data_IF_274327816806
#
_entry.id   IF_274327816806
#
_cell.length_a   1.000
_cell.length_b   1.000
_cell.length_c   1.000
_cell.angle_alpha   90.00
_cell.angle_beta   90.00
_cell.angle_gamma   90.00
#
_symmetry.space_group_name_H-M   'P 1'
#
loop_
_entity.id
_entity.type
_entity.pdbx_description
1 polymer ?
#
# COMPACT_ATOMS: atom_id res chain seq x y z
N UNK A 1 24.60 36.38 -74.36
CA UNK A 1 24.35 35.08 -73.56
C UNK A 1 25.52 34.20 -72.41
N UNK A 2 26.87 35.18 -72.10
CA UNK A 2 27.95 34.17 -71.70
C UNK A 2 28.30 35.09 -69.98
N UNK A 3 27.06 35.53 -69.33
CA UNK A 3 26.90 36.02 -68.38
C UNK A 3 26.57 35.19 -66.94
N UNK A 4 25.34 34.46 -67.54
CA UNK A 4 24.60 33.82 -66.95
C UNK A 4 24.61 32.06 -66.70
N UNK A 5 25.98 31.79 -67.77
CA UNK A 5 26.78 30.70 -67.41
C UNK A 5 27.61 30.31 -66.32
N UNK A 6 28.05 32.07 -66.44
CA UNK A 6 29.48 31.95 -65.04
C UNK A 6 29.19 31.93 -63.73
N UNK A 7 27.35 31.99 -64.01
CA UNK A 7 26.98 32.28 -62.47
C UNK A 7 26.71 30.51 -61.93
N UNK A 8 26.10 29.74 -62.94
CA UNK A 8 25.44 28.46 -62.68
C UNK A 8 27.06 27.56 -62.39
N UNK A 9 27.68 27.85 -62.84
CA UNK A 9 28.50 26.89 -62.90
C UNK A 9 29.64 27.32 -61.69
N UNK A 10 29.96 28.36 -61.27
CA UNK A 10 30.31 29.17 -60.14
C UNK A 10 29.49 28.34 -58.65
N UNK A 11 28.07 28.44 -59.20
CA UNK A 11 27.00 27.44 -58.00
C UNK A 11 27.56 26.25 -57.94
N UNK A 12 27.45 25.63 -58.84
CA UNK A 12 27.78 24.12 -59.47
C UNK A 12 29.14 23.71 -58.74
N UNK A 13 30.24 24.34 -58.51
CA UNK A 13 31.62 24.10 -58.38
C UNK A 13 31.90 24.25 -57.22
N UNK A 14 31.27 25.03 -55.95
CA UNK A 14 30.66 25.43 -54.89
C UNK A 14 30.15 24.12 -53.78
N UNK A 15 29.30 23.38 -54.67
CA UNK A 15 29.14 22.21 -54.06
C UNK A 15 29.50 20.88 -53.75
N UNK A 16 30.37 21.05 -52.71
CA UNK A 16 31.25 19.41 -52.64
C UNK A 16 30.32 18.54 -52.67
N UNK A 17 29.76 17.81 -53.90
CA UNK A 17 28.84 16.55 -54.01
C UNK A 17 29.42 15.52 -53.56
N UNK A 18 30.46 15.42 -53.12
CA UNK A 18 31.22 14.03 -52.37
C UNK A 18 30.39 14.77 -50.65
N UNK A 19 31.00 15.56 -50.43
CA UNK A 19 30.46 15.38 -48.91
C UNK A 19 28.58 15.62 -48.78
N UNK A 20 28.17 15.85 -49.84
CA UNK A 20 26.42 15.75 -49.92
C UNK A 20 26.44 14.08 -50.08
N UNK A 21 26.74 13.34 -51.01
CA UNK A 21 26.61 11.98 -51.06
C UNK A 21 27.08 11.16 -50.06
N UNK A 22 28.44 11.50 -48.97
CA UNK A 22 28.15 10.63 -47.46
C UNK A 22 27.00 11.12 -46.65
N UNK A 23 27.23 12.12 -46.67
CA UNK A 23 26.17 12.56 -45.68
C UNK A 23 24.92 12.10 -45.78
N UNK A 24 24.31 11.56 -46.98
CA UNK A 24 23.23 11.30 -47.49
C UNK A 24 23.32 9.41 -46.90
N UNK A 25 24.76 9.32 -47.68
CA UNK A 25 24.74 7.66 -47.15
C UNK A 25 24.85 7.64 -45.99
N UNK A 26 25.74 7.83 -44.90
CA UNK A 26 25.65 7.75 -43.60
C UNK A 26 24.57 7.85 -43.23
N UNK A 27 23.35 8.71 -43.44
CA UNK A 27 22.11 9.05 -42.56
C UNK A 27 20.74 7.62 -43.29
N UNK A 28 21.11 7.12 -44.55
CA UNK A 28 20.96 5.84 -45.01
C UNK A 28 21.19 4.61 -44.16
N UNK A 29 22.42 4.51 -43.86
CA UNK A 29 22.91 3.51 -43.39
C UNK A 29 22.31 3.55 -41.72
N UNK A 30 22.53 4.73 -40.66
CA UNK A 30 21.95 5.35 -39.87
C UNK A 30 20.25 4.41 -39.53
N UNK A 31 19.68 4.97 -40.26
CA UNK A 31 17.91 4.72 -40.43
C UNK A 31 17.66 3.02 -40.95
N UNK A 32 18.88 2.77 -41.42
CA UNK A 32 18.51 1.12 -41.73
C UNK A 32 19.09 0.49 -40.45
N UNK A 33 19.92 0.56 -40.11
CA UNK A 33 20.38 -0.04 -38.10
C UNK A 33 19.32 0.53 -37.48
N UNK A 34 18.40 1.79 -37.16
CA UNK A 34 17.60 2.16 -36.29
C UNK A 34 16.13 0.98 -36.95
N UNK A 35 16.01 1.01 -38.02
CA UNK A 35 14.57 0.06 -38.07
C UNK A 35 14.90 -1.69 -37.63
N UNK A 36 16.28 -1.66 -37.95
CA UNK A 36 16.55 -3.08 -37.41
C UNK A 36 16.28 -3.35 -36.20
N UNK A 37 16.99 -1.94 -35.35
CA UNK A 37 17.03 -1.72 -33.97
C UNK A 37 15.86 -2.19 -33.29
N UNK A 38 14.93 -1.33 -33.96
CA UNK A 38 13.32 -1.21 -33.40
C UNK A 38 12.41 -2.62 -33.85
N UNK A 39 12.79 -3.37 -34.59
CA UNK A 39 12.29 -4.50 -35.06
C UNK A 39 12.68 -5.85 -34.20
N UNK A 40 13.76 -5.75 -33.84
CA UNK A 40 14.61 -6.12 -32.74
C UNK A 40 14.11 -6.15 -31.06
N UNK A 41 13.88 -4.76 -31.08
CA UNK A 41 13.25 -4.21 -29.66
C UNK A 41 11.88 -5.03 -29.48
N UNK A 42 10.90 -4.42 -30.97
CA UNK A 42 9.44 -4.93 -30.94
C UNK A 42 9.47 -6.24 -30.64
N UNK A 43 10.88 -6.88 -31.34
CA UNK A 43 10.74 -8.58 -31.19
C UNK A 43 10.50 -9.11 -29.67
N UNK A 44 11.65 -8.63 -28.76
CA UNK A 44 11.47 -8.51 -27.20
C UNK A 44 10.41 -8.12 -26.74
N UNK A 45 10.48 -7.01 -26.89
CA UNK A 45 8.67 -6.43 -26.09
C UNK A 45 7.82 -7.97 -26.34
N UNK A 46 7.79 -7.86 -27.36
CA UNK A 46 6.23 -8.81 -27.49
C UNK A 46 6.63 -10.16 -27.00
N UNK A 47 8.12 -10.84 -26.83
CA UNK A 47 8.22 -11.51 -25.96
C UNK A 47 7.92 -11.74 -24.78
N UNK A 48 8.69 -10.58 -23.94
CA UNK A 48 9.02 -9.86 -22.84
C UNK A 48 6.88 -10.46 -22.08
N UNK A 49 6.30 -9.50 -22.87
CA UNK A 49 5.04 -9.17 -22.77
C UNK A 49 4.43 -10.80 -22.24
N UNK A 50 4.56 -11.53 -23.88
CA UNK A 50 4.38 -12.83 -23.15
C UNK A 50 4.76 -13.71 -22.71
N UNK A 51 6.07 -13.95 -22.12
CA UNK A 51 6.41 -14.55 -20.99
C UNK A 51 6.64 -14.16 -19.47
N UNK A 52 6.72 -13.14 -19.60
CA UNK A 52 7.06 -12.61 -18.07
C UNK A 52 5.29 -11.62 -17.58
N UNK A 53 4.90 -11.19 -18.47
CA UNK A 53 4.07 -10.24 -17.81
C UNK A 53 2.18 -11.11 -18.02
N UNK A 54 2.01 -11.80 -19.12
CA UNK A 54 1.11 -12.50 -19.20
C UNK A 54 0.96 -13.75 -17.94
N UNK A 55 2.09 -14.48 -18.06
CA UNK A 55 1.76 -15.76 -16.87
C UNK A 55 2.08 -15.57 -15.92
N UNK A 56 2.41 -14.06 -14.99
CA UNK A 56 2.82 -12.95 -13.48
C UNK A 56 0.95 -12.87 -13.70
N UNK A 57 -0.08 -12.58 -14.31
CA UNK A 57 -1.42 -12.16 -14.24
C UNK A 57 -2.08 -13.35 -13.73
N UNK A 58 -1.74 -14.59 -14.07
CA UNK A 58 -2.52 -15.99 -13.62
C UNK A 58 -2.51 -15.80 -12.32
N UNK A 59 -3.46 -14.92 -11.69
CA UNK A 59 -3.88 -14.89 -10.35
C UNK A 59 -5.24 -15.77 -10.46
N UNK A 60 -6.18 -16.55 -11.06
CA UNK A 60 -6.97 -17.23 -10.91
C UNK A 60 -7.88 -18.00 -12.36
N UNK A 61 -8.09 -19.35 -12.49
CA UNK A 61 -8.60 -19.48 -13.60
C UNK A 61 -9.90 -19.00 -13.81
N UNK A 62 -10.59 -17.98 -12.91
CA UNK A 62 -11.91 -17.70 -13.65
C UNK A 62 -11.61 -16.30 -14.49
N UNK A 63 -10.57 -15.33 -14.94
CA UNK A 63 -10.43 -14.18 -15.33
C UNK A 63 -9.96 -13.86 -16.19
N UNK A 64 -9.84 -14.95 -17.47
CA UNK A 64 -8.73 -15.02 -18.91
C UNK A 64 -9.15 -13.74 -19.47
N UNK A 65 -10.61 -13.08 -19.63
CA UNK A 65 -10.77 -11.78 -20.33
C UNK A 65 -10.16 -10.90 -19.69
N UNK A 66 -10.23 -10.38 -18.43
CA UNK A 66 -9.18 -9.08 -17.72
C UNK A 66 -7.69 -9.27 -17.33
N UNK A 67 -7.12 -10.69 -17.61
CA UNK A 67 -5.94 -11.17 -18.32
C UNK A 67 -5.50 -10.61 -19.49
N UNK A 68 -6.17 -11.04 -20.37
CA UNK A 68 -6.16 -10.61 -21.88
C UNK A 68 -6.39 -8.69 -22.21
N UNK A 69 -7.28 -8.67 -21.44
CA UNK A 69 -7.03 -6.87 -21.73
C UNK A 69 -6.02 -6.07 -20.75
N UNK A 70 -5.84 -6.69 -19.51
CA UNK A 70 -4.65 -5.77 -19.19
C UNK A 70 -3.16 -6.17 -19.84
N UNK A 71 -2.81 -7.29 -20.41
CA UNK A 71 -1.74 -7.40 -21.28
C UNK A 71 -1.46 -6.75 -22.55
N UNK A 72 -2.97 -6.90 -23.18
CA UNK A 72 -2.92 -6.05 -24.17
C UNK A 72 -2.75 -4.14 -24.27
N UNK A 73 -3.44 -3.91 -22.70
CA UNK A 73 -3.15 -2.45 -22.06
C UNK A 73 -1.59 -2.16 -22.27
N UNK A 74 -1.01 -3.01 -21.40
CA UNK A 74 0.41 -2.93 -21.44
C UNK A 74 1.37 -3.04 -22.86
N UNK A 75 1.09 -3.91 -23.76
CA UNK A 75 1.50 -3.94 -24.56
C UNK A 75 1.40 -2.89 -25.75
N UNK A 76 0.15 -2.28 -25.52
CA UNK A 76 -0.49 -1.03 -26.43
C UNK A 76 0.88 0.20 -26.15
N UNK A 77 0.80 0.55 -24.60
CA UNK A 77 1.41 1.14 -24.16
C UNK A 77 2.85 1.15 -24.52
N UNK A 78 3.35 0.42 -24.55
CA UNK A 78 4.97 -0.27 -24.72
C UNK A 78 5.46 -0.05 -26.15
N UNK A 79 4.31 -0.12 -26.89
CA UNK A 79 4.39 0.04 -28.70
C UNK A 79 4.20 1.38 -28.79
N UNK A 80 3.45 2.17 -28.09
CA UNK A 80 3.24 3.82 -28.34
C UNK A 80 4.74 3.90 -28.12
N UNK A 81 5.28 3.69 -27.06
CA UNK A 81 6.78 4.05 -26.75
C UNK A 81 7.29 4.26 -27.33
N UNK A 82 7.52 2.56 -28.14
CA UNK A 82 8.70 2.39 -28.89
C UNK A 82 8.09 3.28 -30.40
N UNK A 83 7.44 3.84 -30.67
CA UNK A 83 6.91 4.10 -32.20
C UNK A 83 7.34 5.79 -31.64
N UNK A 84 7.16 6.26 -30.41
CA UNK A 84 7.48 7.50 -30.31
C UNK A 84 9.45 7.48 -30.29
N UNK A 85 9.68 6.59 -29.65
CA UNK A 85 11.43 6.50 -29.85
C UNK A 85 11.70 6.56 -31.52
N UNK A 86 11.24 5.62 -31.75
CA UNK A 86 11.45 5.51 -33.62
C UNK A 86 11.62 7.12 -34.31
N UNK A 87 10.14 7.42 -33.87
CA UNK A 87 9.96 8.83 -34.90
C UNK A 87 10.94 10.07 -34.23
N UNK A 88 11.25 9.98 -32.70
CA UNK A 88 12.57 11.16 -32.40
C UNK A 88 13.61 10.54 -33.26
N UNK A 89 13.75 9.58 -33.34
CA UNK A 89 14.98 9.28 -33.73
C UNK A 89 15.23 9.63 -34.78
N UNK A 90 14.45 8.99 -36.07
CA UNK A 90 14.31 9.21 -37.38
C UNK A 90 14.37 10.97 -37.49
N UNK A 91 13.36 11.95 -37.20
CA UNK A 91 13.78 13.26 -37.11
C UNK A 91 15.51 13.76 -36.65
N UNK A 92 16.06 13.04 -35.86
CA UNK A 92 17.26 13.38 -35.21
C UNK A 92 18.21 13.16 -36.21
N UNK A 93 17.93 12.04 -37.33
CA UNK A 93 19.05 11.47 -38.16
C UNK A 93 18.92 12.34 -39.22
N UNK A 94 17.63 12.52 -39.50
CA UNK A 94 17.56 13.64 -40.55
C UNK A 94 17.72 15.02 -40.62
N UNK A 95 18.33 15.40 -39.22
CA UNK A 95 18.52 16.66 -38.39
C UNK A 95 17.65 17.54 -38.16
N UNK A 96 16.34 17.16 -38.25
CA UNK A 96 15.16 17.97 -37.81
C UNK A 96 15.44 18.64 -35.97
N UNK A 97 14.75 19.66 -35.54
CA UNK A 97 15.29 20.61 -34.43
C UNK A 97 13.68 19.23 -33.61
N UNK A 98 14.93 18.13 -33.01
CA UNK A 98 13.61 17.33 -31.88
C UNK A 98 13.86 18.10 -30.32
N UNK A 99 14.75 19.34 -30.43
CA UNK A 99 14.19 19.77 -28.52
C UNK A 99 12.70 19.88 -28.67
N UNK A 100 12.05 20.86 -28.92
CA UNK A 100 10.59 21.07 -28.85
C UNK A 100 9.73 19.86 -28.66
N UNK A 101 10.24 18.21 -29.21
CA UNK A 101 9.68 17.21 -29.11
C UNK A 101 10.11 16.85 -27.74
N UNK A 102 11.26 16.70 -27.34
CA UNK A 102 11.97 16.49 -25.90
C UNK A 102 11.22 17.27 -24.64
N UNK A 103 11.23 19.11 -25.28
CA UNK A 103 10.13 19.32 -24.11
C UNK A 103 9.06 19.17 -23.39
N UNK A 104 8.23 19.03 -24.95
CA UNK A 104 7.00 18.52 -24.89
C UNK A 104 6.53 16.97 -24.36
N UNK A 105 7.57 15.77 -24.69
CA UNK A 105 7.44 14.92 -23.82
C UNK A 105 7.67 15.39 -22.80
N UNK A 106 8.98 16.13 -22.19
CA UNK A 106 9.10 16.35 -20.63
C UNK A 106 7.99 16.83 -19.87
N UNK A 107 7.06 17.80 -20.51
CA UNK A 107 5.61 18.43 -20.02
C UNK A 107 5.00 17.09 -19.70
N UNK A 108 4.46 16.36 -21.21
CA UNK A 108 3.48 15.26 -20.56
C UNK A 108 4.23 14.14 -19.66
N UNK A 109 5.53 13.67 -19.50
CA UNK A 109 6.33 13.00 -18.90
C UNK A 109 5.83 13.50 -17.19
N UNK A 110 5.73 14.75 -16.53
CA UNK A 110 5.68 15.26 -15.68
C UNK A 110 3.95 15.50 -15.49
N UNK A 111 2.90 15.55 -16.47
CA UNK A 111 1.74 15.47 -15.73
C UNK A 111 1.16 13.86 -16.19
N UNK A 112 1.70 13.21 -16.58
CA UNK A 112 1.63 11.14 -16.17
C UNK A 112 1.98 11.16 -15.16
N UNK A 113 3.48 11.36 -14.58
CA UNK A 113 4.03 11.24 -13.47
C UNK A 113 2.94 11.99 -12.02
N UNK A 114 2.29 12.94 -12.02
CA UNK A 114 1.83 13.42 -11.41
C UNK A 114 0.52 12.89 -11.34
N UNK A 115 -0.02 11.95 -12.40
CA UNK A 115 -1.73 11.49 -12.59
C UNK A 115 -1.27 9.92 -11.91
N UNK A 116 0.10 9.41 -11.62
CA UNK A 116 0.33 8.20 -11.35
C UNK A 116 1.54 8.26 -9.75
N UNK A 117 1.65 9.27 -9.53
CA UNK A 117 2.18 9.98 -8.20
C UNK A 117 1.33 9.12 -6.79
N UNK A 118 0.24 9.01 -6.76
CA UNK A 118 -0.77 7.64 -5.55
C UNK A 118 -0.27 6.46 -5.87
N UNK A 119 -0.01 6.02 -7.17
CA UNK A 119 0.28 4.35 -7.36
C UNK A 119 1.27 4.16 -6.87
N UNK A 120 2.90 5.34 -7.16
CA UNK A 120 3.88 5.11 -7.02
C UNK A 120 4.16 4.94 -5.51
N UNK A 121 2.82 6.35 -4.48
CA UNK A 121 3.16 6.22 -3.22
C UNK A 121 2.63 4.79 -2.50
N UNK A 122 0.90 4.20 -3.21
CA UNK A 122 1.13 2.97 -2.41
C UNK A 122 2.34 1.44 -2.86
N UNK A 123 3.32 1.61 -3.88
CA UNK A 123 4.45 0.97 -4.16
C UNK A 123 5.25 0.99 -3.20
N UNK A 124 5.59 2.21 -2.83
CA UNK A 124 6.84 2.50 -1.70
C UNK A 124 6.31 2.59 -0.33
N UNK A 125 4.48 3.07 -0.05
CA UNK A 125 4.56 2.20 1.09
C UNK A 125 4.59 0.69 1.59
N UNK A 126 3.49 0.05 0.49
CA UNK A 126 3.79 -1.51 0.72
C UNK A 126 5.00 -1.95 0.70
N UNK A 127 5.90 -1.24 -0.11
CA UNK A 127 7.35 -1.98 0.05
C UNK A 127 8.15 -1.81 1.63
N UNK A 128 7.58 -0.75 1.95
CA UNK A 128 8.14 -0.55 3.57
C UNK A 128 7.87 -1.43 4.88
N UNK A 129 6.15 -1.03 4.61
CA UNK A 129 5.51 -2.32 5.47
C UNK A 129 5.57 -3.88 5.47
N UNK A 130 6.26 -4.32 4.24
CA UNK A 130 6.74 -5.59 4.06
C UNK A 130 8.22 -5.51 4.84
N UNK A 131 8.97 -4.87 4.30
CA UNK A 131 10.37 -4.64 4.95
C UNK A 131 10.72 -4.59 6.38
N UNK A 132 9.67 -3.62 6.99
CA UNK A 132 9.63 -3.37 8.46
C UNK A 132 9.07 -4.56 9.10
N UNK A 133 7.67 -5.09 8.57
CA UNK A 133 6.98 -6.25 9.09
C UNK A 133 6.14 -5.21 9.85
N UNK A 134 5.83 -4.70 9.54
CA UNK A 134 5.00 -3.40 10.46
C UNK A 134 3.20 -4.23 10.83
N UNK A 135 3.23 -5.02 9.72
CA UNK A 135 2.25 -5.95 10.04
C UNK A 135 2.33 -7.48 9.11
N UNK A 136 1.50 -8.68 9.34
CA UNK A 136 1.76 -9.90 8.56
C UNK A 136 0.31 -10.01 8.44
N UNK A 137 0.08 -11.17 7.63
CA UNK A 137 -1.42 -12.11 7.60
C UNK A 137 -1.35 -12.49 8.51
N UNK A 138 -2.81 -12.67 9.46
CA UNK A 138 -3.27 -13.14 10.11
C UNK A 138 -3.08 -12.27 11.55
N UNK A 139 -1.82 -11.18 11.58
CA UNK A 139 -2.53 -9.94 12.39
C UNK A 139 -3.60 -9.53 13.14
N UNK A 140 -3.84 -9.33 14.21
CA UNK A 140 -5.13 -8.08 14.13
C UNK A 140 -4.65 -6.83 14.45
N UNK A 141 -5.26 -5.91 13.64
CA UNK A 141 -4.33 -4.49 13.47
C UNK A 141 -6.17 -3.18 13.67
N UNK A 142 -5.22 -2.30 14.15
CA UNK A 142 -5.85 -1.26 13.75
C UNK A 142 -5.37 -0.20 13.09
N UNK A 143 -5.84 0.07 11.67
CA UNK A 143 -5.50 1.45 10.70
C UNK A 143 -6.01 2.67 10.41
N UNK A 144 -5.47 3.45 10.71
CA UNK A 144 -5.88 4.77 10.95
C UNK A 144 -4.97 6.33 9.86
N UNK A 145 -6.43 6.66 8.99
CA UNK A 145 -5.70 7.48 8.44
C UNK A 145 -6.62 9.07 8.44
N UNK A 146 -6.45 9.25 10.00
CA UNK A 146 -6.98 10.54 10.02
C UNK A 146 -8.67 10.07 10.81
N UNK A 147 -10.03 10.45 10.35
CA UNK A 147 -10.92 10.03 10.69
C UNK A 147 -11.12 8.53 10.52
N UNK A 148 -10.72 8.23 9.55
CA UNK A 148 -10.80 6.77 9.10
C UNK A 148 -9.93 5.72 10.22
N UNK A 149 -10.79 4.90 10.71
CA UNK A 149 -10.21 3.83 11.47
C UNK A 149 -10.67 2.53 11.02
N UNK A 150 -9.80 1.42 10.62
CA UNK A 150 -10.65 0.80 10.60
C UNK A 150 -9.61 -0.63 11.31
N UNK A 151 -10.32 -1.39 11.84
CA UNK A 151 -9.75 -2.46 13.14
C UNK A 151 -10.39 -3.81 12.21
N UNK A 152 -9.44 -4.59 12.79
CA UNK A 152 -9.57 -6.20 12.12
C UNK A 152 -8.29 -6.99 11.94
N UNK A 153 -8.64 -8.08 10.87
CA UNK A 153 -7.68 -9.16 10.55
C UNK A 153 -7.05 -9.22 9.40
N UNK A 154 -6.18 -9.07 9.53
CA UNK A 154 -4.61 -8.77 8.08
C UNK A 154 -5.20 -10.31 7.15
N UNK A 155 -5.92 -10.14 6.43
CA UNK A 155 -6.47 -11.21 5.00
C UNK A 155 -5.07 -11.17 4.35
N UNK A 156 -4.86 -10.72 3.58
CA UNK A 156 -3.23 -10.26 2.66
C UNK A 156 -3.01 -9.00 2.49
N UNK A 157 -1.49 -8.78 2.53
CA UNK A 157 -0.69 -7.45 2.32
C UNK A 157 0.04 -7.58 0.75
N UNK A 158 -0.42 -6.75 0.21
CA UNK A 158 0.10 -6.74 -1.45
C UNK A 158 0.45 -5.42 -1.68
N UNK A 159 1.24 -5.30 -2.55
CA UNK A 159 2.52 -4.55 -2.91
C UNK A 159 1.50 -2.98 -3.17
N UNK A 160 0.73 -3.04 -3.28
CA UNK A 160 -0.34 -1.89 -3.47
C UNK A 160 -1.79 -1.55 -2.55
N UNK A 161 -2.18 -2.52 -2.19
CA UNK A 161 -3.55 -2.91 -1.10
C UNK A 161 -3.58 -3.91 -0.26
N UNK A 162 -3.09 -3.15 1.16
CA UNK A 162 -3.24 -4.03 2.22
C UNK A 162 -5.17 -4.40 2.33
N UNK A 163 -5.32 -5.59 2.28
CA UNK A 163 -6.80 -6.07 2.96
C UNK A 163 -6.93 -6.51 4.61
N UNK A 164 -8.02 -6.26 5.11
CA UNK A 164 -8.12 -6.30 6.49
C UNK A 164 -10.18 -6.63 6.64
N UNK A 165 -10.05 -7.91 7.24
CA UNK A 165 -11.38 -8.43 7.88
C UNK A 165 -11.82 -7.76 9.15
N UNK A 166 -13.33 -7.36 8.96
CA UNK A 166 -13.75 -6.88 10.29
C UNK A 166 -14.16 -7.92 11.04
N UNK A 167 -14.20 -7.68 12.50
CA UNK A 167 -15.41 -8.14 12.93
C UNK A 167 -16.68 -8.99 12.66
N UNK A 168 -17.46 -7.97 11.83
CA UNK A 168 -18.93 -7.94 11.32
C UNK A 168 -18.30 -9.16 9.76
N UNK A 169 -17.41 -9.25 9.37
CA UNK A 169 -16.99 -10.48 8.26
C UNK A 169 -16.52 -9.26 7.03
N UNK A 170 -16.95 -8.25 7.02
CA UNK A 170 -16.32 -6.89 5.75
C UNK A 170 -14.95 -6.97 5.50
N UNK A 171 -14.69 -6.92 4.28
CA UNK A 171 -13.56 -7.11 3.46
C UNK A 171 -13.22 -5.69 2.73
N UNK A 172 -12.06 -4.99 3.91
CA UNK A 172 -11.46 -3.46 3.39
C UNK A 172 -10.37 -3.62 2.37
N UNK A 173 -10.36 -3.00 1.28
CA UNK A 173 -9.02 -2.91 0.89
C UNK A 173 -8.55 -1.57 0.65
N UNK A 174 -7.58 -1.46 1.74
CA UNK A 174 -6.95 -0.08 1.76
C UNK A 174 -5.29 0.07 1.13
N UNK A 175 -5.52 1.37 0.14
CA UNK A 175 -4.38 1.34 -0.42
C UNK A 175 -3.44 2.07 0.62
N UNK A 176 -2.19 1.23 0.40
CA UNK A 176 -1.42 1.43 1.26
C UNK A 176 -0.50 2.91 1.68
N UNK A 177 -0.76 3.54 0.42
CA UNK A 177 -0.48 5.05 0.60
C UNK A 177 -2.08 6.05 1.82
N UNK A 178 -2.32 5.65 2.26
CA UNK A 178 -3.57 5.80 3.34
C UNK A 178 -3.42 4.79 3.98
N UNK A 179 -2.78 4.35 4.52
CA UNK A 179 -2.06 3.23 5.81
C UNK A 179 -1.04 4.56 6.72
N UNK A 180 -1.39 5.49 7.45
CA UNK A 180 -0.47 6.44 8.29
C UNK A 180 0.05 5.93 9.54
N UNK A 181 -0.76 5.06 10.26
CA UNK A 181 -0.53 4.56 11.71
C UNK A 181 -1.04 3.14 11.64
N UNK A 182 0.04 1.96 12.25
CA UNK A 182 -0.73 0.79 11.69
C UNK A 182 -0.23 0.51 13.67
N UNK A 183 -1.52 0.14 14.21
CA UNK A 183 -1.73 -0.15 15.46
C UNK A 183 -1.91 -1.68 15.66
N UNK A 184 -0.52 -2.96 15.87
CA UNK A 184 -0.30 -4.09 15.90
C UNK A 184 -0.74 -4.69 17.06
N UNK A 185 -1.91 -5.40 17.01
CA UNK A 185 -2.48 -5.99 18.26
C UNK A 185 -2.16 -7.13 18.59
N UNK A 186 -1.51 -7.71 17.75
CA UNK A 186 -0.93 -8.83 17.71
C UNK A 186 0.43 -9.79 18.10
N UNK A 187 1.17 -7.87 18.51
CA UNK A 187 2.83 -8.21 18.83
C UNK A 187 2.52 -7.81 19.96
N UNK A 188 3.55 -8.49 21.31
CA UNK A 188 3.91 -8.16 22.42
C UNK A 188 2.61 -8.40 23.33
N UNK A 189 2.49 -8.18 24.80
CA UNK A 189 1.76 -8.27 25.44
C UNK A 189 1.04 -6.69 25.41
N UNK A 190 -0.28 -7.52 25.92
CA UNK A 190 -1.94 -6.54 25.60
C UNK A 190 -2.19 -6.42 26.86
N UNK A 191 -2.60 -4.80 27.23
CA UNK A 191 -3.32 -4.36 28.37
C UNK A 191 -4.78 -4.80 28.64
N UNK A 192 -5.45 -5.64 29.19
CA UNK A 192 -7.23 -4.83 29.16
C UNK A 192 -6.92 -4.28 30.48
N UNK A 193 -8.25 -3.52 30.46
CA UNK A 193 -8.39 -2.49 31.31
C UNK A 193 -10.29 -2.87 31.35
N UNK A 194 -10.39 -3.44 32.73
CA UNK A 194 -12.10 -3.70 32.89
C UNK A 194 -12.40 -2.62 34.13
N UNK A 195 -13.48 -2.06 33.64
CA UNK A 195 -14.03 -0.97 34.22
C UNK A 195 -15.63 -1.54 34.85
N UNK A 196 -15.31 -1.39 36.07
CA UNK A 196 -16.72 -2.00 36.67
C UNK A 196 -17.35 -0.82 36.93
N UNK A 197 -18.78 -0.35 36.67
CA UNK A 197 -19.50 0.58 37.00
C UNK A 197 -19.79 0.69 38.30
N UNK A 198 -19.58 1.61 39.56
CA UNK A 198 -19.90 1.63 40.81
C UNK A 198 -20.57 2.89 41.41
N UNK A 199 -21.81 3.00 41.95
CA UNK A 199 -22.16 4.10 42.24
C UNK A 199 -21.33 4.59 43.35
N UNK A 200 -21.33 6.04 43.69
CA UNK A 200 -20.71 6.73 44.29
C UNK A 200 -20.08 6.63 46.09
N UNK A 201 -21.90 6.27 46.60
CA UNK A 201 -21.80 6.01 47.77
C UNK A 201 -21.24 4.34 48.29
N UNK A 202 -20.85 3.47 47.41
CA UNK A 202 -20.28 2.24 47.64
C UNK A 202 -19.26 2.27 48.14
N UNK A 203 -18.86 1.12 49.34
CA UNK A 203 -17.77 1.32 49.62
C UNK A 203 -16.62 0.39 48.90
N UNK A 204 -15.39 1.21 48.68
CA UNK A 204 -14.40 0.96 47.90
C UNK A 204 -13.53 -0.12 48.16
N UNK A 205 -13.07 -0.19 49.52
CA UNK A 205 -12.73 -1.38 49.85
C UNK A 205 -13.13 -2.84 50.13
N UNK A 206 -14.73 -3.10 50.44
CA UNK A 206 -15.27 -4.13 50.27
C UNK A 206 -14.73 -4.75 48.53
N UNK A 207 -15.23 -3.25 47.61
CA UNK A 207 -14.87 -3.74 46.25
C UNK A 207 -14.00 -4.06 45.92
N UNK A 208 -12.77 -3.83 46.23
CA UNK A 208 -11.30 -3.82 46.08
C UNK A 208 -10.96 -5.59 47.01
N UNK A 209 -11.71 -5.93 47.86
CA UNK A 209 -11.23 -7.19 48.43
C UNK A 209 -12.64 -8.22 47.70
N UNK A 210 -13.42 -8.13 47.37
CA UNK A 210 -14.17 -8.76 46.47
C UNK A 210 -13.50 -9.31 44.78
N UNK A 211 -12.66 -8.30 44.25
CA UNK A 211 -12.32 -8.10 42.86
C UNK A 211 -10.57 -9.20 43.39
N UNK A 212 -10.12 -8.97 44.49
CA UNK A 212 -8.82 -9.87 45.01
C UNK A 212 -9.07 -10.92 45.12
N UNK A 213 -10.61 -11.34 45.69
CA UNK A 213 -10.99 -12.47 45.99
C UNK A 213 -10.90 -13.38 44.56
N UNK A 214 -11.61 -13.28 43.74
CA UNK A 214 -12.08 -13.29 42.58
C UNK A 214 -10.85 -13.60 41.85
N UNK A 215 -9.65 -12.54 41.89
CA UNK A 215 -8.56 -12.73 40.76
C UNK A 215 -7.71 -13.69 41.62
N UNK A 216 -7.05 -13.99 43.12
CA UNK A 216 -6.84 -15.47 43.68
C UNK A 216 -7.25 -16.67 43.13
N UNK A 217 -8.50 -16.84 43.32
CA UNK A 217 -9.67 -18.02 42.72
C UNK A 217 -9.51 -18.40 41.65
N UNK A 218 -9.45 -17.43 40.46
CA UNK A 218 -9.32 -17.55 39.14
C UNK A 218 -8.33 -17.46 38.23
N UNK A 219 -7.02 -16.69 39.12
CA UNK A 219 -6.49 -16.67 38.03
C UNK A 219 -5.14 -17.53 37.49
N UNK A 220 -5.63 -19.01 38.48
CA UNK A 220 -5.23 -20.73 37.92
C UNK A 220 -5.59 -20.96 36.62
N UNK A 221 -6.79 -20.76 36.26
CA UNK A 221 -7.89 -21.17 35.08
C UNK A 221 -7.68 -20.12 33.98
N UNK A 222 -6.78 -19.27 33.98
CA UNK A 222 -6.28 -18.51 32.65
C UNK A 222 -5.06 -18.38 32.71
N UNK A 223 -4.26 -19.09 31.99
CA UNK A 223 -2.60 -19.14 31.61
C UNK A 223 -2.16 -18.14 30.48
N UNK A 224 -3.37 -17.20 30.18
CA UNK A 224 -2.86 -16.32 28.61
C UNK A 224 -3.01 -15.18 30.05
N UNK A 225 -2.85 -14.96 30.90
CA UNK A 225 -2.78 -13.10 32.30
C UNK A 225 -1.25 -14.07 32.93
N UNK A 226 -0.49 -12.93 32.13
CA UNK A 226 1.17 -12.63 31.71
C UNK A 226 1.66 -12.71 33.90
N UNK A 227 0.95 -11.27 34.44
CA UNK A 227 0.98 -10.31 35.84
C UNK A 227 -0.46 -11.01 36.33
N UNK A 228 -0.15 -10.76 37.41
CA UNK A 228 -1.13 -10.49 38.52
C UNK A 228 -2.14 -9.45 37.89
N UNK A 229 -3.46 -9.16 38.36
CA UNK A 229 -4.60 -8.11 37.87
C UNK A 229 -4.09 -6.89 38.78
N UNK A 230 -4.00 -5.54 38.55
CA UNK A 230 -3.43 -4.43 39.40
C UNK A 230 -4.90 -3.85 39.47
N UNK A 231 -5.55 -3.36 41.06
CA UNK A 231 -6.03 -2.78 41.08
C UNK A 231 -6.27 -1.51 40.97
N UNK A 232 -5.93 -0.74 39.95
CA UNK A 232 -6.08 0.65 40.19
C UNK A 232 -7.34 1.94 40.81
N UNK A 233 -8.26 1.10 41.59
CA UNK A 233 -9.10 1.82 42.43
C UNK A 233 -10.41 2.86 41.17
N UNK A 234 -10.98 3.63 41.78
CA UNK A 234 -11.90 4.13 41.61
C UNK A 234 -11.55 5.75 40.59
N UNK A 235 -12.37 5.36 39.55
CA UNK A 235 -11.90 6.48 38.54
C UNK A 235 -13.45 7.17 38.15
N UNK A 236 -12.98 8.04 37.50
CA UNK A 236 -14.15 9.48 36.58
C UNK A 236 -14.53 9.07 35.27
N UNK A 237 -15.04 8.49 34.51
CA UNK A 237 -15.15 8.00 33.04
C UNK A 237 -15.73 9.97 32.61
N UNK A 238 -15.58 9.93 31.41
CA UNK A 238 -15.94 11.26 30.44
C UNK A 238 -17.21 11.49 30.32
N UNK A 239 -18.52 10.94 30.58
CA UNK A 239 -19.70 10.95 31.24
C UNK A 239 -19.73 10.93 32.62
N UNK A 240 -18.91 11.49 33.42
CA UNK A 240 -19.20 11.68 35.22
C UNK A 240 -19.53 10.35 35.93
N UNK A 241 -19.61 8.63 35.24
CA UNK A 241 -19.59 7.62 36.02
C UNK A 241 -18.44 7.47 36.43
N UNK A 242 -19.08 6.54 37.75
CA UNK A 242 -18.13 6.75 38.65
C UNK A 242 -17.70 4.93 38.21
N UNK A 243 -16.65 4.21 37.79
CA UNK A 243 -15.59 2.72 37.63
C UNK A 243 -15.30 3.13 38.15
N UNK A 244 -14.87 1.38 38.40
CA UNK A 244 -13.46 0.45 39.83
C UNK A 244 -12.99 -0.17 38.68
N UNK A 245 -11.50 0.34 38.24
CA UNK A 245 -10.32 -0.12 37.40
C UNK A 245 -9.77 -1.22 37.89
N UNK A 246 -9.64 -2.78 37.11
CA UNK A 246 -8.66 -3.49 37.13
C UNK A 246 -7.92 -3.55 35.94
N UNK A 247 -6.36 -3.60 35.95
CA UNK A 247 -5.68 -3.64 34.51
C UNK A 247 -5.40 -5.17 34.64
N UNK A 248 -4.91 -5.50 34.16
CA UNK A 248 -4.28 -6.87 33.26
C UNK A 248 -3.53 -6.72 31.90
N UNK A 249 -2.21 -7.69 32.02
CA UNK A 249 -1.43 -7.64 30.98
C UNK A 249 -1.60 -9.32 30.78
N UNK A 250 -2.18 -9.31 29.13
CA UNK A 250 -2.11 -10.91 28.74
C UNK A 250 -1.89 -10.97 27.34
N UNK A 251 -1.59 -12.29 27.12
CA UNK A 251 -1.21 -12.33 25.85
C UNK A 251 -1.79 -11.94 24.59
N UNK A 252 -0.92 -11.44 23.41
CA UNK A 252 -1.57 -11.04 22.28
C UNK A 252 -3.19 -12.18 21.85
N UNK A 253 -4.04 -11.61 21.36
CA UNK A 253 -5.27 -11.93 20.73
C UNK A 253 -6.32 -12.60 22.39
N UNK A 254 -6.23 -12.32 23.21
CA UNK A 254 -6.85 -13.16 24.59
C UNK A 254 -7.44 -11.57 25.02
N UNK A 255 -6.89 -10.78 24.36
CA UNK A 255 -7.76 -9.27 25.47
C UNK A 255 -9.17 -9.69 25.36
N UNK A 256 -10.16 -9.58 24.25
CA UNK A 256 -11.26 -9.62 24.45
C UNK A 256 -12.24 -11.00 25.07
N UNK A 257 -11.66 -12.40 25.37
CA UNK A 257 -11.64 -13.71 26.22
C UNK A 257 -11.35 -12.82 27.71
N UNK A 258 -10.46 -11.92 27.56
CA UNK A 258 -10.34 -12.43 29.37
C UNK A 258 -11.05 -10.92 30.08
N UNK A 259 -11.48 -9.67 29.00
CA UNK A 259 -12.18 -9.03 29.40
C UNK A 259 -13.41 -9.25 29.90
N UNK A 260 -14.07 -10.49 29.07
CA UNK A 260 -15.78 -10.41 28.90
C UNK A 260 -15.56 -11.57 30.34
N UNK A 261 -14.67 -12.30 30.57
CA UNK A 261 -14.31 -13.05 31.37
C UNK A 261 -14.74 -13.00 32.45
N UNK A 262 -13.59 -11.65 33.23
CA UNK A 262 -13.61 -11.24 34.19
C UNK A 262 -14.28 -9.95 34.69
N UNK A 263 -14.77 -9.52 33.71
CA UNK A 263 -16.03 -8.80 33.82
C UNK A 263 -17.23 -9.48 34.15
N UNK A 264 -17.74 -10.88 33.73
CA UNK A 264 -18.67 -11.21 34.03
C UNK A 264 -18.06 -12.12 35.98
N UNK A 265 -17.07 -12.30 36.07
CA UNK A 265 -16.41 -13.18 37.34
C UNK A 265 -16.80 -11.60 38.79
N UNK A 266 -16.31 -10.63 37.86
CA UNK A 266 -16.75 -9.51 38.88
C UNK A 266 -17.72 -9.28 39.39
N UNK A 267 -18.76 -8.98 38.18
CA UNK A 267 -19.77 -8.69 38.17
C UNK A 267 -20.82 -9.42 38.98
N UNK A 268 -20.50 -10.92 38.84
CA UNK A 268 -21.26 -11.90 39.40
C UNK A 268 -20.91 -11.66 41.18
N UNK A 269 -19.75 -12.24 41.73
CA UNK A 269 -19.38 -11.69 42.98
C UNK A 269 -19.61 -10.64 43.79
N UNK A 270 -19.40 -9.35 43.08
CA UNK A 270 -20.04 -8.37 43.78
C UNK A 270 -21.69 -7.85 43.88
N UNK A 271 -22.53 -8.59 43.08
CA UNK A 271 -23.82 -9.28 43.57
C UNK A 271 -23.86 -9.82 44.39
N UNK A 272 -23.42 -10.82 44.26
CA UNK A 272 -23.24 -12.13 45.97
C UNK A 272 -22.94 -11.26 46.80
N UNK A 273 -22.78 -10.22 47.12
CA UNK A 273 -21.73 -9.36 48.07
C UNK A 273 -22.83 -8.41 48.64
N UNK A 274 -24.01 -7.97 47.87
CA UNK A 274 -25.08 -7.33 47.78
C UNK A 274 -24.78 -5.99 47.68
N UNK A 275 -23.76 -5.99 46.97
CA UNK A 275 -23.47 -4.97 46.24
C UNK A 275 -23.92 -4.20 44.88
N UNK A 276 -24.80 -3.35 44.72
CA UNK A 276 -26.16 -2.25 43.58
C UNK A 276 -24.93 -2.12 42.50
N UNK A 277 -24.92 -2.33 41.41
CA UNK A 277 -24.34 -2.22 40.23
C UNK A 277 -24.91 -1.10 39.38
N UNK A 278 -24.76 -0.02 39.46
CA UNK A 278 -25.83 0.84 38.74
C UNK A 278 -25.75 0.05 36.95
N UNK A 279 -27.16 0.35 36.31
CA UNK A 279 -27.73 0.12 35.44
C UNK A 279 -27.20 1.08 34.25
#
# INVERSE_FOLDING_TARGET
MTLTSNIFSRYFKQFDWVAILDEIFSKFISLFFLIILFYVAKQLLHVFVRKVISPSLKLSSSDLARQKTISRLIENVLNYTLYFLLIYWILSILGLPVSSLLAGAGIAGVAIGMGAQGFLSDLVNGFFILLERQLDVGDSVRLTNGPINIAGTVVSVGIRTTQVRDADGSLHYIPNRNIMVVSNLSRGDMRVLIDIPINAQTDLDIIARVIEQVNQASLKDYPEILQAPDILGPQLEEKSQFVFRVSMMVQSGSQTKIYHSFYRLYHEALLKEGIDLPN
#
